data_IF_295279651111
#
_entry.id   IF_295279651111
#
_cell.length_a   1.000
_cell.length_b   1.000
_cell.length_c   1.000
_cell.angle_alpha   90.00
_cell.angle_beta   90.00
_cell.angle_gamma   90.00
#
_symmetry.space_group_name_H-M   'P 1'
#
loop_
_entity.id
_entity.type
_entity.pdbx_description
1 polymer ?
#
# COMPACT_ATOMS: atom_id res chain seq x y z
N UNK A 1 -31.57 -15.67 13.28
CA UNK A 1 -31.02 -15.80 14.08
C UNK A 1 -29.38 -14.86 13.20
N UNK A 2 -29.44 -13.61 13.66
CA UNK A 2 -28.13 -13.13 13.22
C UNK A 2 -27.06 -13.16 13.99
N UNK A 3 -26.24 -14.17 13.86
CA UNK A 3 -25.02 -13.84 14.52
C UNK A 3 -24.34 -12.81 14.49
N UNK A 4 -23.98 -11.99 15.39
CA UNK A 4 -23.42 -10.73 15.47
C UNK A 4 -21.78 -10.85 15.78
N UNK A 5 -21.50 -11.25 14.69
CA UNK A 5 -19.79 -11.26 14.08
C UNK A 5 -18.81 -10.21 14.70
N UNK A 6 -18.89 -10.39 16.28
CA UNK A 6 -18.04 -9.11 16.90
C UNK A 6 -16.99 -9.12 16.40
N UNK A 7 -16.40 -8.75 15.52
CA UNK A 7 -14.85 -8.62 15.27
C UNK A 7 -14.38 -7.81 15.96
N UNK A 8 -13.68 -8.19 17.41
CA UNK A 8 -12.97 -7.20 18.05
C UNK A 8 -11.47 -7.13 17.67
N UNK A 9 -11.35 -6.26 16.46
CA UNK A 9 -9.72 -6.35 15.79
C UNK A 9 -8.82 -5.33 17.09
N UNK A 10 -8.44 -6.08 17.57
CA UNK A 10 -6.69 -5.91 18.50
C UNK A 10 -6.40 -5.15 17.92
N UNK A 11 -5.86 -3.64 18.57
CA UNK A 11 -5.24 -2.09 17.95
C UNK A 11 -3.90 -2.97 16.75
N UNK A 12 -4.47 -2.55 15.75
CA UNK A 12 -3.72 -2.99 14.43
C UNK A 12 -2.27 -2.43 14.34
N UNK A 13 -1.10 -3.10 14.34
CA UNK A 13 0.16 -3.10 14.37
C UNK A 13 0.32 -1.97 13.29
N UNK A 14 0.87 -1.73 13.03
CA UNK A 14 1.60 -0.74 11.96
C UNK A 14 1.68 -1.60 10.61
N UNK A 15 2.69 -2.29 11.09
CA UNK A 15 2.85 -3.56 9.69
C UNK A 15 1.34 -3.93 8.93
N UNK A 16 0.58 -4.28 10.36
CA UNK A 16 -0.70 -4.80 9.73
C UNK A 16 -1.40 -4.07 8.89
N UNK A 17 -1.91 -2.63 9.11
CA UNK A 17 -1.83 -1.24 8.99
C UNK A 17 -1.98 -1.36 7.64
N UNK A 18 -0.16 -1.09 7.44
CA UNK A 18 0.65 -1.29 6.32
C UNK A 18 0.32 -2.34 5.21
N UNK A 19 -0.11 -3.25 5.37
CA UNK A 19 -0.37 -4.54 4.81
C UNK A 19 -2.05 -4.34 4.48
N UNK A 20 -2.86 -4.14 5.00
CA UNK A 20 -4.43 -3.88 5.19
C UNK A 20 -4.64 -2.64 4.10
N UNK A 21 -3.82 -1.45 4.27
CA UNK A 21 -3.61 -0.84 2.45
C UNK A 21 -3.34 -0.62 1.31
N UNK A 22 -2.02 -1.79 1.43
CA UNK A 22 -1.77 -2.30 -0.05
C UNK A 22 -2.87 -3.52 -0.52
N UNK A 23 -4.04 -3.96 0.47
CA UNK A 23 -5.20 -5.16 -0.15
C UNK A 23 -6.33 -3.74 -0.34
N UNK A 24 -6.43 -2.63 0.32
CA UNK A 24 -7.47 -1.65 0.08
C UNK A 24 -7.11 -1.28 -1.65
N UNK A 25 -5.72 -1.01 -1.41
CA UNK A 25 -5.32 -0.17 -2.98
C UNK A 25 -5.83 -1.24 -3.85
N UNK A 26 -5.48 -2.59 -4.44
CA UNK A 26 -5.59 -3.58 -4.97
C UNK A 26 -7.24 -3.93 -5.29
N UNK A 27 -7.88 -3.97 -4.04
CA UNK A 27 -9.79 -3.54 -4.19
C UNK A 27 -10.27 -1.88 -5.21
N UNK A 28 -9.43 -1.32 -4.39
CA UNK A 28 -9.68 -0.08 -5.45
C UNK A 28 -9.68 -0.10 -6.79
N UNK A 29 -8.31 -0.74 -7.38
CA UNK A 29 -7.61 -0.91 -8.89
C UNK A 29 -9.27 -1.89 -9.23
N UNK A 30 -9.26 -3.16 -8.71
CA UNK A 30 -10.17 -3.84 -8.88
C UNK A 30 -11.80 -2.82 -9.51
N UNK A 31 -12.24 -2.38 -8.56
CA UNK A 31 -13.42 -1.52 -8.72
C UNK A 31 -13.27 -0.24 -9.51
N UNK A 32 -12.25 0.19 -9.93
CA UNK A 32 -12.02 0.88 -10.89
C UNK A 32 -11.77 0.25 -12.52
N UNK A 33 -11.86 -0.80 -12.69
CA UNK A 33 -11.43 -1.75 -13.64
C UNK A 33 -10.11 -1.78 -14.48
N UNK A 34 -9.19 -1.71 -13.20
CA UNK A 34 -7.77 -1.76 -13.41
C UNK A 34 -7.63 -3.28 -12.80
N UNK A 35 -6.14 -3.71 -13.26
CA UNK A 35 -5.54 -5.14 -12.85
C UNK A 35 -5.05 -4.31 -11.52
N UNK A 36 -5.30 -5.66 -10.62
CA UNK A 36 -4.64 -5.60 -9.31
C UNK A 36 -3.30 -5.44 -8.78
N UNK A 37 -2.49 -5.66 -10.39
CA UNK A 37 -1.33 -5.51 -10.74
C UNK A 37 -0.44 -4.45 -10.97
N UNK A 38 -1.26 -2.87 -11.17
CA UNK A 38 -0.73 -2.45 -11.52
C UNK A 38 -0.04 -1.30 -10.99
N UNK A 39 0.89 -0.66 -11.16
CA UNK A 39 1.90 0.20 -10.15
C UNK A 39 1.30 1.32 -10.04
N UNK A 40 1.21 1.70 -8.84
CA UNK A 40 1.37 3.26 -8.36
C UNK A 40 1.89 4.57 -9.12
N UNK A 41 2.96 3.99 -9.54
CA UNK A 41 3.72 5.49 -11.02
C UNK A 41 3.03 5.67 -11.94
N UNK A 42 2.27 4.02 -12.43
CA UNK A 42 1.40 3.97 -13.28
C UNK A 42 0.45 4.71 -13.70
N UNK A 43 -0.21 5.34 -12.59
CA UNK A 43 -1.32 5.36 -11.98
C UNK A 43 -1.32 7.36 -13.03
N UNK A 44 -2.17 7.15 -14.07
CA UNK A 44 -2.30 8.15 -15.15
C UNK A 44 -3.41 9.63 -14.55
N UNK A 45 -3.11 10.88 -14.17
CA UNK A 45 -3.68 12.37 -14.12
C UNK A 45 -4.91 11.51 -14.36
N UNK A 46 -5.24 11.42 -15.97
CA UNK A 46 -6.40 11.61 -16.66
C UNK A 46 -7.31 10.57 -15.87
N UNK A 47 -6.57 8.82 -15.34
CA UNK A 47 -7.42 8.36 -14.75
C UNK A 47 -7.89 8.13 -13.16
N UNK A 48 -7.13 9.11 -12.65
CA UNK A 48 -7.60 9.75 -11.32
C UNK A 48 -8.62 10.71 -11.42
N UNK A 49 -8.60 11.51 -12.25
CA UNK A 49 -9.49 12.61 -12.36
C UNK A 49 -10.72 12.25 -13.03
N UNK A 50 -10.86 11.33 -13.87
CA UNK A 50 -12.14 10.72 -14.40
C UNK A 50 -12.93 10.11 -13.22
N UNK A 51 -11.80 9.54 -12.41
CA UNK A 51 -12.70 8.92 -10.75
C UNK A 51 -12.39 9.41 -9.56
N UNK A 52 -12.54 11.14 -9.82
CA UNK A 52 -12.45 11.76 -8.81
C UNK A 52 -13.89 11.84 -7.76
N UNK A 53 -14.51 12.23 -8.15
CA UNK A 53 -15.57 11.17 -7.50
C UNK A 53 -16.10 10.29 -6.88
N UNK A 54 -15.69 9.12 -7.21
CA UNK A 54 -15.41 7.94 -6.40
C UNK A 54 -14.68 7.90 -5.43
N UNK A 55 -15.06 6.88 -4.05
CA UNK A 55 -14.29 7.06 -2.92
C UNK A 55 -13.09 6.23 -3.11
N UNK A 56 -13.05 5.20 -4.40
CA UNK A 56 -11.59 4.34 -4.59
C UNK A 56 -10.89 5.16 -5.48
N UNK A 57 -11.50 6.17 -6.34
CA UNK A 57 -10.61 7.37 -7.34
C UNK A 57 -9.38 7.85 -5.79
N UNK A 58 -10.55 8.79 -5.44
CA UNK A 58 -9.75 9.27 -4.11
C UNK A 58 -8.60 8.39 -3.13
N UNK A 59 -9.22 7.23 -3.04
CA UNK A 59 -8.06 6.62 -1.95
C UNK A 59 -6.85 6.52 -3.05
N UNK A 60 -6.85 6.09 -4.50
CA UNK A 60 -5.73 6.22 -5.07
C UNK A 60 -4.72 7.27 -5.69
N UNK A 61 -6.05 8.48 -5.55
CA UNK A 61 -4.72 9.95 -5.49
C UNK A 61 -4.27 9.82 -4.44
N UNK A 62 -4.71 9.88 -3.42
CA UNK A 62 -4.09 9.75 -1.43
C UNK A 62 -2.84 8.56 -1.79
N UNK A 63 -2.77 7.46 -2.28
CA UNK A 63 -1.60 6.55 -2.32
C UNK A 63 -0.80 6.92 -3.34
N UNK A 64 -1.45 7.62 -4.17
CA UNK A 64 -0.16 8.50 -5.79
C UNK A 64 0.82 9.30 -4.70
N UNK A 65 -0.35 10.43 -4.46
CA UNK A 65 0.59 11.73 -3.39
C UNK A 65 1.26 11.24 -2.38
N UNK A 66 0.67 10.19 -1.68
CA UNK A 66 1.90 9.63 -0.51
C UNK A 66 3.07 9.19 -1.42
N UNK A 67 2.87 8.78 -2.22
CA UNK A 67 4.16 7.65 -2.88
C UNK A 67 4.95 8.54 -3.22
N UNK A 68 4.62 9.99 -4.06
CA UNK A 68 5.02 11.03 -4.75
C UNK A 68 6.16 11.97 -3.62
N UNK A 69 5.73 11.84 -2.46
CA UNK A 69 6.31 12.39 -1.48
C UNK A 69 7.62 11.42 -0.37
N UNK A 70 8.03 10.49 -1.00
CA UNK A 70 8.53 9.37 -0.62
C UNK A 70 9.83 9.41 -1.75
N UNK A 71 10.94 8.95 -0.86
CA UNK A 71 12.74 9.46 -1.52
C UNK A 71 12.57 7.62 -2.03
N UNK A 72 13.94 7.63 -2.80
CA UNK A 72 13.95 6.77 -3.54
C UNK A 72 13.70 5.48 -2.87
N UNK A 73 14.38 5.03 -1.80
CA UNK A 73 14.36 4.20 -1.23
C UNK A 73 13.25 3.70 -0.36
N UNK A 74 12.51 4.59 -0.11
CA UNK A 74 11.58 4.55 0.68
C UNK A 74 9.97 4.21 -0.46
N UNK A 75 10.12 5.00 -1.37
CA UNK A 75 9.59 4.05 -2.79
C UNK A 75 9.40 2.60 -2.80
N UNK A 76 10.75 2.06 -3.27
CA UNK A 76 11.34 0.83 -3.29
C UNK A 76 10.45 -0.12 -2.35
N UNK A 77 10.63 0.33 -0.96
CA UNK A 77 10.62 -0.18 0.34
C UNK A 77 8.51 -0.09 0.28
N UNK A 78 7.94 1.21 0.27
CA UNK A 78 6.30 1.37 0.32
C UNK A 78 5.82 -0.08 -0.97
N UNK A 79 6.54 0.26 -2.46
CA UNK A 79 5.80 -0.84 -3.37
C UNK A 79 5.92 -2.26 -2.74
N UNK A 80 7.40 -2.61 -2.50
CA UNK A 80 7.89 -4.38 -1.95
C UNK A 80 7.11 -4.96 -1.09
N UNK A 81 6.82 -3.76 0.07
CA UNK A 81 6.62 -4.36 1.36
C UNK A 81 5.70 -4.36 1.80
N UNK A 82 4.92 -3.14 1.26
CA UNK A 82 3.36 -2.84 1.32
C UNK A 82 2.51 -3.02 0.45
N UNK A 83 2.36 -2.06 -0.38
CA UNK A 83 1.59 -2.12 -1.67
C UNK A 83 1.08 -3.69 -2.24
N UNK A 84 2.36 -4.42 -2.60
CA UNK A 84 2.50 -5.83 -3.65
C UNK A 84 3.20 -6.85 -2.24
N UNK A 85 3.63 -6.63 -1.56
CA UNK A 85 3.72 -7.82 -0.23
C UNK A 85 3.56 -8.74 -0.91
N UNK A 86 4.23 -9.75 -1.25
CA UNK A 86 4.30 -11.23 -1.29
C UNK A 86 4.37 -11.25 -2.83
N UNK A 87 4.65 -10.61 -4.15
CA UNK A 87 4.65 -10.66 -5.65
C UNK A 87 6.04 -10.40 -5.60
N UNK A 88 6.59 -10.92 -6.78
CA UNK A 88 7.43 -11.05 -7.18
C UNK A 88 7.91 -9.28 -7.66
N UNK A 89 8.60 -9.07 -7.11
CA UNK A 89 9.02 -7.40 -7.51
C UNK A 89 10.95 -7.41 -7.56
N UNK A 90 11.17 -6.90 -8.69
CA UNK A 90 13.04 -6.59 -9.05
C UNK A 90 13.51 -6.87 -7.41
N UNK A 91 12.92 -6.22 -6.96
CA UNK A 91 14.13 -6.06 -5.51
C UNK A 91 13.52 -6.96 -4.24
N UNK A 92 13.03 -8.48 -3.88
CA UNK A 92 12.64 -9.24 -3.38
C UNK A 92 13.77 -9.87 -2.85
N UNK A 93 14.90 -9.75 -3.54
CA UNK A 93 16.27 -9.92 -2.70
C UNK A 93 17.05 -9.01 -1.17
N UNK A 94 16.47 -7.97 -1.37
CA UNK A 94 17.56 -6.83 -0.64
C UNK A 94 17.20 -7.16 1.09
N UNK A 95 16.25 -7.78 1.55
CA UNK A 95 15.82 -7.88 2.42
C UNK A 95 17.01 -9.76 3.07
N UNK A 96 17.84 -10.26 1.91
CA UNK A 96 18.81 -11.25 2.23
C UNK A 96 19.92 -10.53 2.05
N UNK A 97 20.57 -9.83 1.75
CA UNK A 97 21.66 -9.37 1.67
C UNK A 97 21.42 -7.99 2.37
N UNK A 98 20.93 -7.59 3.31
CA UNK A 98 21.12 -6.30 4.09
C UNK A 98 20.18 -6.57 5.44
N UNK A 99 19.92 -7.74 6.08
CA UNK A 99 18.84 -7.77 6.86
C UNK A 99 18.85 -6.51 7.77
N UNK A 100 19.68 -6.61 8.45
CA UNK A 100 20.11 -5.95 9.94
C UNK A 100 19.18 -4.44 9.63
N UNK A 101 19.94 -3.41 8.69
CA UNK A 101 19.18 -2.06 8.54
C UNK A 101 18.43 -2.02 7.42
N UNK A 102 17.98 -3.16 6.47
CA UNK A 102 16.64 -3.50 5.97
C UNK A 102 15.77 -3.74 6.47
N UNK A 103 15.78 -4.12 8.36
CA UNK A 103 14.50 -4.58 9.02
C UNK A 103 14.27 -3.57 9.91
N UNK A 104 14.96 -2.52 10.39
CA UNK A 104 14.68 -1.41 10.93
C UNK A 104 14.37 0.07 10.10
N UNK A 105 14.78 0.10 8.93
CA UNK A 105 13.96 0.70 8.08
C UNK A 105 12.89 0.60 7.34
N UNK A 106 12.47 -0.97 7.04
CA UNK A 106 11.06 -1.47 7.14
C UNK A 106 9.94 -1.01 7.93
N UNK A 107 10.53 -1.57 9.28
CA UNK A 107 9.83 -1.06 10.77
C UNK A 107 9.46 0.31 10.20
N UNK A 108 10.24 1.45 10.46
CA UNK A 108 10.08 2.92 9.53
C UNK A 108 9.39 3.23 9.17
N UNK A 109 8.89 2.29 7.76
CA UNK A 109 8.42 2.70 6.77
C UNK A 109 6.65 1.68 7.01
N UNK A 110 6.59 1.01 7.97
CA UNK A 110 5.24 0.32 8.46
C UNK A 110 4.69 1.61 9.45
N UNK A 111 5.73 1.86 10.04
CA UNK A 111 4.82 3.07 10.75
C UNK A 111 4.33 4.66 10.30
N UNK A 112 5.67 4.86 9.21
CA UNK A 112 4.99 5.96 8.16
C UNK A 112 3.84 5.76 7.92
N UNK A 113 3.66 4.42 7.07
CA UNK A 113 2.10 4.14 5.85
C UNK A 113 1.21 4.75 6.59
N UNK A 114 1.17 3.86 7.89
CA UNK A 114 0.21 3.61 9.07
C UNK A 114 -0.11 4.89 9.54
N UNK A 115 0.74 5.91 9.67
CA UNK A 115 0.57 7.54 10.41
C UNK A 115 -0.20 8.51 9.07
N UNK A 116 0.20 7.73 7.80
CA UNK A 116 -0.45 8.58 6.50
C UNK A 116 -1.86 8.44 6.11
N UNK A 117 -2.39 7.21 7.13
CA UNK A 117 -4.26 6.56 6.10
C UNK A 117 -4.50 6.35 7.40
#
# INVERSE_FOLDING_TARGET
MEENLQINIKKLTDKNKALLIGQIYRQCLINLGKSPDYHVYDLSEDFLNANKNKVEGSFLRKVKDYYLTLDCLERIMFINDCLEKGRHYKFWYLNFYFVKDYSEKLKQCFASVAKAF
#
